data_IF_214151632890
#
_entry.id   IF_214151632890
#
_cell.length_a   1.000
_cell.length_b   1.000
_cell.length_c   1.000
_cell.angle_alpha   90.00
_cell.angle_beta   90.00
_cell.angle_gamma   90.00
#
_symmetry.space_group_name_H-M   'P 1'
#
loop_
_entity.id
_entity.type
_entity.pdbx_description
1 polymer ?
#
# COMPACT_ATOMS: atom_id res chain seq x y z
N UNK A 1 -22.64 0.65 0.48
CA UNK A 1 -23.68 -0.55 -0.04
C UNK A 1 -23.48 -1.83 0.43
N UNK A 2 -22.57 -2.82 0.34
CA UNK A 2 -22.30 -4.04 0.92
C UNK A 2 -23.27 -4.04 2.60
N UNK A 3 -22.22 -3.37 3.06
CA UNK A 3 -22.81 -3.26 4.27
C UNK A 3 -24.14 -2.40 5.42
N UNK A 4 -24.45 -2.00 3.98
CA UNK A 4 -25.95 -1.27 4.56
C UNK A 4 -27.37 -2.95 3.88
N UNK A 5 -26.26 -3.49 3.02
CA UNK A 5 -27.15 -5.11 2.91
C UNK A 5 -27.01 -5.79 3.61
N UNK A 6 -26.72 -5.72 4.65
CA UNK A 6 -26.65 -7.00 5.91
C UNK A 6 -25.17 -7.71 5.92
N UNK A 7 -24.49 -7.02 4.97
CA UNK A 7 -23.15 -7.99 4.97
C UNK A 7 -21.94 -7.90 6.17
N UNK A 8 -21.47 -9.09 6.32
CA UNK A 8 -20.80 -8.95 7.56
C UNK A 8 -19.31 -8.55 7.40
N UNK A 9 -18.82 -7.21 8.49
CA UNK A 9 -17.93 -6.45 8.02
C UNK A 9 -16.47 -6.80 7.60
N UNK A 10 -16.03 -8.16 7.81
CA UNK A 10 -15.01 -8.98 7.40
C UNK A 10 -14.76 -9.06 6.10
N UNK A 11 -16.50 -9.36 5.46
CA UNK A 11 -16.08 -9.96 4.11
C UNK A 11 -16.20 -8.23 3.29
N UNK A 12 -17.10 -7.33 4.05
CA UNK A 12 -17.01 -5.79 2.99
C UNK A 12 -15.16 -5.33 3.30
N UNK A 13 -14.46 -5.65 3.85
CA UNK A 13 -12.92 -5.23 4.17
C UNK A 13 -11.96 -5.69 2.99
N UNK A 14 -12.83 -7.18 3.01
CA UNK A 14 -11.49 -7.33 1.52
C UNK A 14 -12.39 -6.86 0.22
N UNK A 15 -13.46 -6.35 -0.07
CA UNK A 15 -14.07 -5.85 -0.71
C UNK A 15 -13.56 -4.46 -1.33
N UNK A 16 -13.25 -3.91 0.19
CA UNK A 16 -12.52 -2.28 -0.18
C UNK A 16 -11.23 -2.50 -0.20
N UNK A 17 -10.24 -3.59 0.39
CA UNK A 17 -8.89 -3.75 -0.16
C UNK A 17 -8.72 -3.76 -1.52
N UNK A 18 -9.65 -5.15 -1.98
CA UNK A 18 -9.74 -5.52 -3.58
C UNK A 18 -9.76 -3.87 -4.35
N UNK A 19 -10.78 -3.18 -4.12
CA UNK A 19 -10.77 -1.75 -4.52
C UNK A 19 -9.51 -1.05 -4.86
N UNK A 20 -8.67 -0.72 -3.64
CA UNK A 20 -7.45 -0.14 -3.61
C UNK A 20 -5.84 -0.94 -4.42
N UNK A 21 -6.60 -2.32 -4.25
CA UNK A 21 -5.20 -3.19 -4.96
C UNK A 21 -5.52 -2.95 -6.45
N UNK A 22 -6.52 -3.15 -7.05
CA UNK A 22 -6.85 -2.86 -8.38
C UNK A 22 -6.51 -1.44 -8.87
N UNK A 23 -7.23 -0.24 -8.34
CA UNK A 23 -7.20 0.80 -8.52
C UNK A 23 -5.34 1.17 -8.51
N UNK A 24 -4.73 0.65 -7.67
CA UNK A 24 -3.57 1.09 -7.49
C UNK A 24 -2.66 0.41 -8.75
N UNK A 25 -2.96 -1.03 -8.66
CA UNK A 25 -2.11 -1.62 -10.17
C UNK A 25 -2.84 -1.57 -11.18
N UNK A 26 -3.96 -0.68 -11.51
CA UNK A 26 -4.29 0.01 -12.80
C UNK A 26 -3.73 1.43 -12.77
N UNK A 27 -3.24 1.96 -12.06
CA UNK A 27 -2.35 3.25 -12.39
C UNK A 27 -1.15 2.88 -12.62
N UNK A 28 -0.59 1.64 -11.85
CA UNK A 28 0.89 1.50 -12.31
C UNK A 28 0.90 0.98 -13.17
N UNK A 29 0.00 -0.04 -13.97
CA UNK A 29 0.44 -0.36 -15.34
C UNK A 29 0.26 0.57 -16.32
N UNK A 30 -0.76 1.61 -15.76
CA UNK A 30 -0.51 3.11 -16.85
C UNK A 30 0.54 3.81 -17.13
N UNK A 31 1.25 3.86 -16.21
CA UNK A 31 2.62 4.22 -15.86
C UNK A 31 3.76 3.43 -17.03
N UNK A 32 3.52 1.92 -16.72
CA UNK A 32 4.56 1.21 -17.29
C UNK A 32 3.88 0.84 -18.34
N UNK A 33 2.91 1.46 -19.30
CA UNK A 33 2.48 1.24 -20.46
C UNK A 33 3.52 2.50 -21.68
N UNK A 34 4.24 3.55 -20.28
CA UNK A 34 5.02 4.64 -21.47
C UNK A 34 6.28 4.27 -21.63
N UNK A 35 6.39 3.10 -21.07
CA UNK A 35 7.80 2.58 -21.44
C UNK A 35 7.71 1.20 -22.40
N UNK A 36 7.45 1.19 -23.38
CA UNK A 36 7.14 0.16 -24.71
C UNK A 36 7.29 -1.35 -23.59
N UNK A 37 5.64 -1.72 -23.59
CA UNK A 37 5.80 -3.23 -23.09
C UNK A 37 5.68 -4.22 -24.16
N UNK A 38 5.80 -5.43 -23.97
CA UNK A 38 5.97 -6.84 -24.93
C UNK A 38 4.34 -6.78 -24.69
N UNK A 39 3.35 -7.20 -25.35
CA UNK A 39 2.14 -7.55 -25.37
C UNK A 39 1.62 -8.87 -24.62
N UNK A 40 2.83 -9.87 -24.36
CA UNK A 40 2.62 -11.10 -23.03
C UNK A 40 2.01 -10.29 -21.97
N UNK A 41 2.98 -9.32 -21.43
CA UNK A 41 2.96 -8.77 -20.32
C UNK A 41 1.86 -8.14 -19.97
N UNK A 42 1.10 -7.59 -20.63
CA UNK A 42 -0.03 -6.82 -20.64
C UNK A 42 -1.22 -7.89 -20.50
N UNK A 43 -0.89 -9.15 -21.45
CA UNK A 43 -1.93 -10.22 -20.58
C UNK A 43 -1.65 -10.68 -20.09
N UNK A 44 -0.39 -11.30 -19.44
CA UNK A 44 -0.31 -11.55 -17.55
C UNK A 44 -0.77 -11.11 -16.88
N UNK A 45 -0.52 -9.45 -16.81
CA UNK A 45 -1.00 -8.32 -16.46
C UNK A 45 -2.72 -8.51 -15.70
N UNK A 46 -3.56 -8.48 -17.07
CA UNK A 46 -4.89 -8.94 -16.90
C UNK A 46 -5.62 -9.76 -16.58
N UNK A 47 -4.62 -11.07 -16.89
CA UNK A 47 -4.91 -12.31 -16.02
C UNK A 47 -4.87 -12.65 -14.54
N UNK A 48 -3.94 -11.80 -14.38
CA UNK A 48 -3.86 -11.81 -12.86
C UNK A 48 -4.75 -10.71 -11.87
N UNK A 49 -5.09 -10.11 -12.89
CA UNK A 49 -6.33 -8.96 -12.55
C UNK A 49 -7.27 -10.00 -12.13
N UNK A 50 -7.85 -11.04 -13.22
CA UNK A 50 -9.09 -11.47 -13.39
C UNK A 50 -9.17 -12.97 -12.11
N UNK A 51 -7.73 -13.33 -11.61
CA UNK A 51 -7.23 -14.35 -11.14
C UNK A 51 -7.65 -13.79 -9.12
N UNK A 52 -7.35 -12.38 -9.49
CA UNK A 52 -7.29 -11.90 -8.07
C UNK A 52 -9.23 -11.57 -7.85
N UNK A 53 -9.95 -10.90 -8.33
CA UNK A 53 -11.25 -10.64 -9.07
C UNK A 53 -11.79 -12.30 -8.64
N UNK A 54 -11.31 -12.89 -9.38
CA UNK A 54 -12.31 -13.94 -9.34
C UNK A 54 -11.94 -14.46 -7.85
N UNK A 55 -11.16 -14.43 -6.86
CA UNK A 55 -10.93 -14.52 -5.37
C UNK A 55 -11.67 -13.98 -4.78
N UNK A 56 -11.66 -12.52 -5.18
CA UNK A 56 -12.80 -11.47 -4.44
C UNK A 56 -14.26 -11.88 -4.32
N UNK A 57 -14.66 -12.40 -5.58
CA UNK A 57 -16.18 -13.31 -5.94
C UNK A 57 -15.82 -14.78 -5.24
N UNK A 58 -15.24 -15.48 -5.31
CA UNK A 58 -14.93 -16.59 -3.99
C UNK A 58 -15.25 -16.41 -2.59
N UNK A 59 -14.68 -15.22 -2.19
CA UNK A 59 -15.11 -15.13 -0.60
C UNK A 59 -16.29 -14.64 -0.54
N UNK A 60 -16.86 -14.21 -1.84
CA UNK A 60 -17.95 -13.63 -0.83
C UNK A 60 -19.08 -14.70 -1.18
N UNK A 61 -19.28 -16.15 -1.37
CA UNK A 61 -19.42 -17.75 -0.95
C UNK A 61 -19.17 -18.38 -0.56
N UNK A 62 -19.97 -18.54 0.69
CA UNK A 62 -20.08 -19.52 2.15
C UNK A 62 -18.99 -20.83 1.81
N UNK A 63 -19.68 -21.34 0.63
CA UNK A 63 -18.46 -22.63 0.29
C UNK A 63 -17.19 -22.74 -0.14
N UNK A 64 -16.92 -21.58 -0.55
CA UNK A 64 -15.61 -21.33 -1.53
C UNK A 64 -15.45 -19.82 -0.90
N UNK A 65 -15.27 -19.89 0.59
CA UNK A 65 -14.87 -18.23 1.37
C UNK A 65 -13.48 -18.79 1.50
N UNK A 66 -13.22 -20.18 1.96
CA UNK A 66 -11.77 -20.19 2.29
C UNK A 66 -11.06 -19.96 0.79
N UNK A 67 -11.15 -20.54 -0.11
CA UNK A 67 -10.37 -20.67 -1.45
C UNK A 67 -10.63 -19.69 -2.22
N UNK A 68 -11.54 -18.81 -2.09
CA UNK A 68 -11.12 -17.42 -2.35
C UNK A 68 -10.35 -16.54 -2.03
N UNK A 69 -10.12 -16.88 -0.65
CA UNK A 69 -9.23 -15.84 0.47
C UNK A 69 -7.96 -16.65 0.11
N UNK A 70 -7.59 -17.88 -0.04
CA UNK A 70 -6.74 -17.85 -0.87
C UNK A 70 -6.20 -17.46 -2.54
N UNK A 71 -6.99 -17.67 -2.92
CA UNK A 71 -6.66 -17.19 -4.74
C UNK A 71 -6.35 -15.65 -4.41
N UNK A 72 -7.17 -14.48 -3.76
CA UNK A 72 -6.64 -13.49 -3.08
C UNK A 72 -5.09 -13.28 -2.83
N UNK A 73 -5.14 -14.17 -1.90
CA UNK A 73 -3.59 -14.34 -1.41
C UNK A 73 -2.73 -14.70 -2.42
N UNK A 74 -2.89 -15.74 -3.17
CA UNK A 74 -2.06 -15.92 -4.65
C UNK A 74 -2.00 -14.46 -5.58
N UNK A 75 -3.11 -14.02 -5.90
CA UNK A 75 -3.16 -12.77 -6.42
C UNK A 75 -2.21 -11.40 -6.37
N UNK A 76 -2.25 -11.39 -4.70
CA UNK A 76 -1.61 -10.30 -4.74
C UNK A 76 -0.36 -10.65 -4.45
N UNK A 77 0.51 -11.98 -4.31
CA UNK A 77 1.37 -12.29 -4.49
C UNK A 77 2.39 -12.30 -6.31
N UNK A 78 1.34 -12.71 -7.11
CA UNK A 78 1.42 -12.83 -8.04
C UNK A 78 1.85 -11.36 -9.33
N UNK A 79 0.66 -10.65 -8.10
CA UNK A 79 0.80 -8.90 -8.45
C UNK A 79 1.92 -8.08 -8.32
N UNK A 80 2.45 -8.26 -6.91
CA UNK A 80 3.57 -7.90 -6.24
C UNK A 80 4.86 -8.38 -7.17
N UNK A 81 4.76 -9.86 -7.63
CA UNK A 81 5.91 -10.55 -8.00
C UNK A 81 6.10 -9.59 -9.53
N UNK A 82 4.86 -9.13 -10.34
CA UNK A 82 4.86 -8.90 -11.61
C UNK A 82 5.02 -7.29 -11.38
N UNK A 83 5.14 -6.69 -10.44
CA UNK A 83 5.03 -4.73 -10.26
C UNK A 83 6.66 -4.87 -10.13
N UNK A 84 7.28 -6.09 -9.14
CA UNK A 84 8.48 -5.59 -9.00
C UNK A 84 9.03 -6.11 -9.91
N UNK A 85 8.82 -7.31 -11.21
CA UNK A 85 9.52 -7.36 -12.44
C UNK A 85 9.37 -6.27 -13.62
N UNK A 86 8.03 -5.25 -13.33
CA UNK A 86 7.91 -4.87 -14.62
C UNK A 86 7.77 -3.09 -14.44
N UNK A 87 6.87 -2.69 -12.98
CA UNK A 87 7.18 -1.62 -12.76
C UNK A 87 8.63 -0.38 -12.69
N UNK A 88 8.33 0.82 -13.32
CA UNK A 88 9.30 1.30 -13.49
C UNK A 88 10.12 1.52 -12.28
N UNK A 89 9.68 1.35 -11.16
CA UNK A 89 10.15 1.65 -9.64
C UNK A 89 11.53 1.08 -9.61
N UNK A 90 11.66 -0.22 -9.96
CA UNK A 90 13.17 -0.67 -10.11
C UNK A 90 14.53 -0.16 -10.44
N UNK A 91 13.55 0.75 -11.50
CA UNK A 91 15.06 1.79 -12.50
C UNK A 91 14.75 3.21 -11.92
N UNK A 92 13.43 3.85 -11.70
CA UNK A 92 13.87 5.19 -10.90
C UNK A 92 14.41 4.89 -9.30
N UNK A 93 14.67 3.93 -7.97
CA UNK A 93 15.03 4.10 -7.14
C UNK A 93 16.91 4.30 -7.37
N UNK A 94 17.42 4.27 -8.72
CA UNK A 94 18.40 4.66 -8.59
C UNK A 94 19.26 5.83 -9.37
N UNK A 95 17.87 6.73 -9.01
CA UNK A 95 17.82 7.94 -9.29
C UNK A 95 18.20 8.83 -7.98
N UNK A 96 18.21 10.22 -8.48
CA UNK A 96 18.14 11.09 -6.63
C UNK A 96 17.13 11.84 -6.39
N UNK A 97 16.45 12.59 -5.83
CA UNK A 97 15.87 13.01 -4.32
C UNK A 97 13.95 12.57 -4.66
N UNK A 98 13.62 12.82 -5.20
CA UNK A 98 12.39 12.71 -4.94
C UNK A 98 11.60 11.69 -5.52
N UNK A 99 11.91 11.67 -7.07
CA UNK A 99 11.57 10.64 -7.46
C UNK A 99 12.47 8.70 -6.86
N UNK A 100 13.47 9.15 -6.07
CA UNK A 100 14.16 8.15 -5.41
C UNK A 100 12.88 7.51 -4.25
N UNK A 101 12.52 8.62 -3.59
CA UNK A 101 12.14 8.59 -2.13
C UNK A 101 10.29 7.90 -2.51
N UNK A 102 9.84 8.40 -4.62
CA UNK A 102 8.92 7.08 -4.51
C UNK A 102 9.13 5.88 -4.54
N UNK A 103 10.15 5.83 -5.52
CA UNK A 103 10.22 4.50 -5.84
C UNK A 103 10.70 3.30 -4.63
N UNK A 104 11.36 4.00 -3.33
CA UNK A 104 11.70 3.45 -2.61
C UNK A 104 10.19 2.99 -1.44
N UNK A 105 9.28 3.71 -1.45
CA UNK A 105 8.36 3.38 -1.33
C UNK A 105 7.10 2.96 -1.70
N UNK A 106 7.21 2.62 -3.00
CA UNK A 106 6.84 1.55 -4.10
C UNK A 106 7.25 -0.05 -3.43
N UNK A 107 8.28 0.20 -3.76
CA UNK A 107 9.24 -0.93 -3.46
C UNK A 107 9.11 -1.50 -1.73
N UNK A 108 9.27 -1.06 -1.28
CA UNK A 108 8.95 -1.25 -0.02
C UNK A 108 7.06 -1.62 -0.20
N UNK A 109 5.99 -0.91 -0.59
CA UNK A 109 4.85 -1.51 -0.67
C UNK A 109 4.80 -2.43 -1.26
N UNK A 110 5.26 -3.26 -2.32
CA UNK A 110 5.10 -4.40 -3.24
C UNK A 110 5.55 -5.57 -2.43
N UNK A 111 6.78 -4.89 -1.23
CA UNK A 111 6.84 -6.05 -0.45
C UNK A 111 6.09 -6.66 0.94
N UNK A 112 5.74 -5.45 1.23
CA UNK A 112 4.54 -5.96 2.10
C UNK A 112 3.21 -6.45 1.26
N UNK A 113 2.86 -6.14 0.17
CA UNK A 113 1.91 -6.60 -0.26
C UNK A 113 1.87 -8.04 -0.70
N UNK A 114 3.17 -8.49 -1.19
CA UNK A 114 4.11 -9.98 -0.98
C UNK A 114 3.70 -10.39 0.43
N UNK A 115 4.03 -10.22 2.19
CA UNK A 115 3.81 -9.97 3.24
C UNK A 115 2.45 -10.60 3.75
N UNK A 116 1.33 -9.64 2.31
CA UNK A 116 0.32 -9.61 3.18
C UNK A 116 -0.31 -11.24 2.31
N UNK A 117 0.06 -11.02 0.88
CA UNK A 117 -0.16 -12.29 0.06
C UNK A 117 -0.22 -13.69 0.65
N UNK A 118 0.92 -13.74 1.40
CA UNK A 118 1.95 -14.94 1.72
C UNK A 118 0.32 -15.29 3.02
N UNK A 119 0.45 -14.14 3.99
CA UNK A 119 -0.66 -14.65 5.16
C UNK A 119 -1.93 -15.20 4.74
N UNK A 120 -2.50 -14.34 3.62
CA UNK A 120 -3.65 -15.04 3.38
C UNK A 120 -3.47 -15.89 2.75
N UNK A 121 -2.80 -16.51 1.94
CA UNK A 121 -2.32 -17.65 1.09
C UNK A 121 -2.51 -18.65 2.35
N UNK A 122 -1.75 -18.49 3.58
CA UNK A 122 -1.62 -19.51 4.21
C UNK A 122 -2.33 -20.25 5.28
N UNK A 123 -2.91 -18.89 6.01
CA UNK A 123 -3.71 -18.13 7.00
C UNK A 123 -5.49 -18.77 6.36
N UNK A 124 -6.02 -18.69 5.46
CA UNK A 124 -7.25 -18.87 4.88
C UNK A 124 -8.17 -17.78 5.22
N UNK A 125 -9.05 -18.46 4.92
CA UNK A 125 -10.47 -17.71 5.82
C UNK A 125 -10.54 -17.34 7.37
N UNK A 126 -10.16 -16.17 7.25
CA UNK A 126 -10.20 -15.26 8.87
C UNK A 126 -11.13 -14.66 9.15
N UNK A 127 -12.16 -14.26 10.00
CA UNK A 127 -12.94 -13.25 10.72
C UNK A 127 -11.93 -12.20 11.72
N UNK A 128 -11.66 -12.59 12.70
CA UNK A 128 -10.99 -11.71 14.00
C UNK A 128 -9.52 -12.99 13.80
N UNK A 129 -9.21 -11.91 14.73
CA UNK A 129 -7.43 -12.69 15.99
C UNK A 129 -6.79 -11.58 15.14
N UNK A 130 -5.62 -12.10 15.72
CA UNK A 130 -4.07 -11.69 15.73
C UNK A 130 -3.73 -11.80 14.15
N UNK A 131 -3.65 -12.97 13.01
CA UNK A 131 -3.65 -13.10 11.80
C UNK A 131 -4.62 -12.91 10.90
N UNK A 132 -5.46 -12.18 11.40
CA UNK A 132 -6.52 -11.96 10.66
C UNK A 132 -5.89 -10.14 11.02
N UNK A 133 -5.78 -9.76 11.73
CA UNK A 133 -5.19 -8.42 11.93
C UNK A 133 -3.91 -8.43 10.74
N UNK A 134 -2.96 -8.81 11.22
CA UNK A 134 -1.46 -9.15 10.48
C UNK A 134 -1.76 -8.85 9.30
N UNK A 135 -2.96 -9.97 8.40
CA UNK A 135 -3.08 -9.43 6.83
C UNK A 135 -3.74 -8.26 6.32
N UNK A 136 -4.50 -7.56 7.28
CA UNK A 136 -5.14 -6.38 6.95
C UNK A 136 -4.15 -5.77 7.59
N UNK A 137 -3.35 -5.31 8.14
CA UNK A 137 -2.49 -4.15 8.77
C UNK A 137 -1.04 -4.20 7.17
N UNK A 138 -0.82 -5.58 6.91
CA UNK A 138 0.39 -4.98 5.93
C UNK A 138 -0.09 -4.98 4.58
N UNK A 139 -1.70 -5.52 4.54
CA UNK A 139 -2.20 -4.48 3.15
C UNK A 139 -2.49 -3.07 2.98
N UNK A 140 -3.29 -2.91 4.08
CA UNK A 140 -3.61 -1.17 4.26
C UNK A 140 -2.77 -0.56 4.58
N UNK A 141 -1.36 -1.11 5.87
CA UNK A 141 -0.73 0.02 6.17
C UNK A 141 0.70 -0.31 5.58
N UNK A 142 0.48 -1.28 5.28
CA UNK A 142 1.87 -1.84 4.28
C UNK A 142 2.23 -0.90 2.72
N UNK A 143 1.14 -1.55 2.02
CA UNK A 143 1.04 -1.53 0.74
C UNK A 143 0.16 -0.33 0.29
N UNK A 144 -1.31 0.04 1.32
CA UNK A 144 -1.89 0.73 0.31
C UNK A 144 -1.15 1.87 1.03
N UNK A 145 -0.85 2.58 2.39
CA UNK A 145 0.11 3.62 2.93
C UNK A 145 1.38 3.81 2.26
N UNK A 146 1.82 2.56 2.21
CA UNK A 146 3.37 2.77 1.52
C UNK A 146 3.24 3.69 0.37
N UNK A 147 2.15 3.62 -0.87
CA UNK A 147 1.82 4.13 -2.20
C UNK A 147 0.96 5.67 -2.32
N UNK A 148 0.53 5.61 -0.66
CA UNK A 148 0.01 7.13 -0.42
C UNK A 148 1.50 7.74 -0.11
N UNK A 149 2.07 7.60 0.68
CA UNK A 149 3.64 8.08 0.95
C UNK A 149 4.33 8.43 -0.19
N UNK A 150 4.81 7.89 -1.34
CA UNK A 150 5.43 7.78 -2.11
C UNK A 150 4.58 8.38 -3.08
N UNK A 151 3.22 8.82 -3.32
CA UNK A 151 2.83 9.77 -4.37
C UNK A 151 2.36 11.31 -3.40
N UNK A 152 2.05 11.55 -2.18
CA UNK A 152 1.72 12.19 -1.42
C UNK A 152 2.58 13.35 -2.27
N UNK A 153 3.65 13.87 -1.99
CA UNK A 153 4.47 15.00 -2.22
C UNK A 153 4.49 15.38 -4.08
N UNK A 154 3.73 14.45 -4.81
CA UNK A 154 3.44 15.01 -5.97
C UNK A 154 1.87 15.29 -6.02
N UNK A 155 0.67 14.46 -5.25
CA UNK A 155 -0.48 14.74 -5.57
C UNK A 155 -0.53 16.35 -4.69
N UNK A 156 -0.19 16.22 -3.21
CA UNK A 156 -0.49 17.53 -2.20
C UNK A 156 -0.84 19.22 -3.29
N UNK A 157 1.28 18.77 -3.66
CA UNK A 157 0.95 20.24 -4.77
C UNK A 157 -0.04 20.52 -5.87
N UNK A 158 -0.19 19.42 -6.93
CA UNK A 158 -1.06 19.48 -7.73
C UNK A 158 -2.10 19.72 -7.31
N UNK A 159 -2.61 19.54 -5.98
CA UNK A 159 -4.29 19.42 -5.54
C UNK A 159 -4.44 20.77 -4.92
N UNK A 160 -3.51 21.51 -4.06
CA UNK A 160 -3.03 22.59 -3.30
C UNK A 160 -2.87 24.00 -4.24
N UNK A 161 -2.45 23.52 -5.50
CA UNK A 161 -1.56 24.75 -6.06
C UNK A 161 -0.61 25.16 -5.30
N UNK A 162 0.14 24.41 -4.54
CA UNK A 162 1.54 24.91 -3.66
C UNK A 162 2.73 24.06 -3.68
N UNK A 163 4.05 24.85 -4.19
CA UNK A 163 4.94 23.91 -4.37
C UNK A 163 5.27 23.15 -2.91
N UNK A 164 5.70 21.92 -3.13
CA UNK A 164 6.54 21.38 -2.10
C UNK A 164 8.07 21.34 -1.63
N UNK A 165 8.49 21.61 -0.56
CA UNK A 165 9.91 21.07 -0.58
C UNK A 165 10.38 20.37 -0.30
N UNK A 166 10.94 19.29 -1.12
CA UNK A 166 11.06 17.93 -0.44
C UNK A 166 12.42 17.92 0.22
N UNK A 167 12.54 17.25 1.31
CA UNK A 167 13.97 16.92 1.77
C UNK A 167 13.59 15.79 2.52
N UNK A 168 15.61 15.10 3.14
CA UNK A 168 15.50 13.74 3.76
C UNK A 168 14.87 13.67 4.78
N UNK A 169 14.22 14.52 5.77
CA UNK A 169 13.44 14.06 6.66
C UNK A 169 12.44 13.52 6.18
N UNK A 170 11.99 13.39 4.96
CA UNK A 170 10.40 12.39 4.53
C UNK A 170 11.17 11.19 4.83
N UNK A 171 11.93 10.23 4.95
CA UNK A 171 12.21 9.55 5.05
C UNK A 171 11.94 8.53 6.69
N UNK A 172 11.52 9.72 7.56
CA UNK A 172 11.64 9.32 8.99
C UNK A 172 10.03 8.95 9.11
N UNK A 173 8.96 9.30 8.72
CA UNK A 173 7.60 9.05 8.94
C UNK A 173 7.84 7.26 8.25
N UNK A 174 8.67 7.55 6.99
CA UNK A 174 8.52 5.70 6.14
C UNK A 174 9.21 4.98 7.09
N UNK A 175 10.42 5.23 7.45
CA UNK A 175 11.30 4.25 8.43
C UNK A 175 10.41 3.66 9.60
N UNK A 176 9.34 4.82 10.16
CA UNK A 176 8.90 5.00 11.54
C UNK A 176 7.86 3.84 10.97
N UNK A 177 6.62 4.20 9.94
CA UNK A 177 5.94 3.69 9.67
C UNK A 177 6.16 1.93 9.52
N UNK A 178 7.52 1.71 8.47
CA UNK A 178 7.85 0.25 8.35
C UNK A 178 8.21 -0.61 9.45
N UNK A 179 8.95 0.24 10.46
CA UNK A 179 9.77 -0.39 11.69
C UNK A 179 8.86 -1.23 12.59
N UNK A 180 7.63 0.18 12.44
CA UNK A 180 6.51 0.00 13.48
C UNK A 180 5.61 -1.14 13.29
N UNK A 181 5.18 -1.52 12.02
CA UNK A 181 4.58 -2.51 11.42
C UNK A 181 4.87 -3.56 11.34
N UNK A 182 6.44 -3.86 11.33
CA UNK A 182 7.18 -4.72 11.37
C UNK A 182 6.89 -5.52 12.78
N UNK A 183 7.06 -5.11 13.75
CA UNK A 183 6.79 -4.90 14.82
C UNK A 183 6.03 -5.62 15.42
N UNK A 184 4.48 -4.78 14.61
CA UNK A 184 3.14 -5.08 14.74
C UNK A 184 3.01 -6.76 13.98
N UNK A 185 3.05 -6.49 13.09
CA UNK A 185 3.21 -7.85 12.05
C UNK A 185 4.06 -9.23 12.91
N UNK A 186 5.09 -9.22 14.08
CA UNK A 186 6.05 -9.80 14.37
C UNK A 186 4.83 -10.60 15.49
N UNK A 187 4.29 -9.02 16.26
CA UNK A 187 4.06 -9.47 17.44
C UNK A 187 2.84 -10.20 17.56
N UNK A 188 1.96 -10.18 16.45
CA UNK A 188 0.89 -10.54 15.99
C UNK A 188 0.86 -11.97 15.68
N UNK A 189 2.27 -12.39 15.05
CA UNK A 189 2.51 -13.76 14.59
C UNK A 189 2.69 -14.72 15.98
N UNK A 190 3.31 -13.70 17.07
CA UNK A 190 3.61 -14.45 18.30
C UNK A 190 2.74 -14.48 19.33
N UNK A 191 2.02 -13.89 18.98
CA UNK A 191 0.50 -13.42 20.57
C UNK A 191 0.74 -12.57 21.07
N UNK A 192 2.00 -11.88 21.18
CA UNK A 192 2.55 -10.77 21.84
C UNK A 192 1.32 -9.27 22.03
N UNK A 193 0.76 -9.50 22.86
CA UNK A 193 -0.58 -8.37 22.63
C UNK A 193 -0.02 -6.74 23.04
N UNK A 194 1.00 -6.92 23.82
CA UNK A 194 1.54 -5.73 24.16
C UNK A 194 2.46 -4.66 23.26
N UNK A 195 3.34 -5.74 22.32
CA UNK A 195 4.53 -5.53 21.51
C UNK A 195 3.49 -5.17 20.28
N UNK A 196 2.04 -5.57 20.33
CA UNK A 196 1.34 -5.00 19.29
C UNK A 196 0.35 -3.83 19.35
N UNK A 197 -0.05 -3.60 20.17
CA UNK A 197 -0.31 -2.44 21.08
C UNK A 197 0.93 -1.02 20.58
N UNK A 198 2.32 -1.09 21.01
CA UNK A 198 2.97 -0.47 20.73
C UNK A 198 3.19 -0.18 19.09
N UNK A 199 3.31 -1.31 18.66
CA UNK A 199 3.53 -1.16 17.05
C UNK A 199 2.20 -0.53 16.29
N UNK A 200 0.93 -0.77 16.86
CA UNK A 200 -0.05 0.18 16.77
C UNK A 200 0.07 1.79 17.04
N UNK A 201 0.80 1.88 17.94
CA UNK A 201 0.32 3.33 18.28
C UNK A 201 1.56 4.40 17.43
N UNK A 202 2.95 3.57 17.12
CA UNK A 202 3.69 3.99 16.42
C UNK A 202 3.53 4.26 14.86
N UNK A 203 2.46 3.06 14.46
CA UNK A 203 2.05 3.40 13.20
C UNK A 203 1.38 4.97 13.15
N UNK A 204 0.30 4.65 14.00
CA UNK A 204 -0.44 6.32 14.35
C UNK A 204 0.22 7.47 14.05
N UNK A 205 1.35 7.46 15.16
CA UNK A 205 2.68 7.90 15.21
C UNK A 205 2.89 9.16 13.82
N UNK A 206 3.58 7.60 13.08
CA UNK A 206 4.36 7.70 11.89
C UNK A 206 3.23 8.42 10.48
N UNK A 207 1.96 8.46 10.91
CA UNK A 207 0.61 8.96 9.90
C UNK A 207 0.52 10.35 10.31
N UNK A 208 0.58 10.90 11.64
CA UNK A 208 0.87 12.17 12.01
C UNK A 208 2.19 12.99 11.87
N UNK A 209 3.08 12.24 11.44
CA UNK A 209 4.60 12.40 11.49
C UNK A 209 4.82 12.80 10.14
N UNK A 210 4.01 11.96 9.29
CA UNK A 210 3.88 12.53 7.51
C UNK A 210 2.99 13.52 7.67
N UNK A 211 1.94 13.75 8.47
CA UNK A 211 0.84 15.27 8.39
C UNK A 211 1.66 16.38 8.56
N UNK A 212 2.12 16.24 9.39
CA UNK A 212 3.14 17.73 10.06
C UNK A 212 4.01 17.83 9.34
N UNK A 213 5.04 17.07 8.95
CA UNK A 213 5.86 17.44 7.41
C UNK A 213 5.79 17.37 6.39
N UNK A 214 4.50 17.23 5.79
CA UNK A 214 3.89 17.92 4.87
C UNK A 214 3.50 19.50 4.91
N UNK A 215 2.54 19.78 5.82
CA UNK A 215 2.14 20.88 6.20
C UNK A 215 3.41 21.98 6.31
N UNK A 216 4.55 21.21 6.94
CA UNK A 216 5.52 22.31 7.10
C UNK A 216 6.68 22.52 5.92
N UNK A 217 6.88 21.73 5.10
CA UNK A 217 7.34 21.29 3.88
C UNK A 217 6.37 22.56 3.04
N UNK A 218 5.08 22.26 2.79
CA UNK A 218 4.17 23.12 2.13
C UNK A 218 4.47 24.57 2.27
N UNK A 219 4.60 25.11 3.88
CA UNK A 219 4.65 26.49 4.55
C UNK A 219 5.98 27.00 4.51
N UNK A 220 7.26 26.32 4.19
CA UNK A 220 8.57 26.76 4.20
C UNK A 220 8.43 27.48 2.59
N UNK A 221 7.40 26.89 1.53
CA UNK A 221 7.97 27.67 -0.11
C UNK A 221 7.23 29.41 0.17
N UNK A 222 6.41 29.58 1.20
CA UNK A 222 5.19 30.79 0.85
C UNK A 222 6.37 31.92 1.99
N UNK A 223 7.28 31.55 2.52
CA UNK A 223 8.81 32.34 3.05
C UNK A 223 9.66 32.68 2.40
N UNK A 224 9.62 31.94 0.93
CA UNK A 224 10.68 32.51 0.51
C UNK A 224 10.15 33.87 -1.13
N UNK A 225 8.80 32.96 -1.38
CA UNK A 225 8.58 34.28 -2.09
C UNK A 225 8.33 35.81 -1.84
N UNK A 226 7.87 35.94 -0.46
CA UNK A 226 7.70 37.26 0.08
C UNK A 226 8.79 38.17 0.45
N UNK A 227 10.26 37.15 0.40
CA UNK A 227 11.39 38.28 0.44
C UNK A 227 12.03 38.55 -1.01
N UNK A 228 11.31 38.39 -1.87
CA UNK A 228 11.43 38.86 -3.51
C UNK A 228 10.96 40.35 -3.82
N UNK A 229 10.55 40.50 -3.14
CA UNK A 229 9.68 42.19 -3.67
C UNK A 229 9.98 43.40 -2.75
N UNK A 230 10.81 43.43 -2.34
CA UNK A 230 10.88 44.99 -2.21
C UNK A 230 13.16 45.13 -2.85
#
# INVERSE_FOLDING_TARGET
MLWLAGWPLFQVVWWRAGYLVLTIAGERLELARLTRFPRNAMIAFFALLAVYSAGLLGLSFTPLADLGTRIVGAGCLLLAAWLLRFDLARKTVRQTGLTRFIAVNLLLGYGWLIVSGILTLVAGQRATGPLYDAMLHTLFVGFVFGMIFGHAPVIFPAVLGRPLSYGAHFYGHVILLHASLALRTVADLAGWFDLRRWGGMFNGIALLVFLVATILALRAHVGHGAMRLE
#
